data_IF_264631539104
#
_entry.id   IF_264631539104
#
_cell.length_a   1.000
_cell.length_b   1.000
_cell.length_c   1.000
_cell.angle_alpha   90.00
_cell.angle_beta   90.00
_cell.angle_gamma   90.00
#
_symmetry.space_group_name_H-M   'P 1'
#
loop_
_entity.id
_entity.type
_entity.pdbx_description
1 polymer ?
#
# COMPACT_ATOMS: atom_id res chain seq x y z
N UNK A 1 -21.41 8.06 13.87
CA UNK A 1 -20.36 9.30 13.67
C UNK A 1 -19.91 8.04 12.01
N UNK A 2 -19.76 8.96 10.67
CA UNK A 2 -19.08 8.75 9.85
C UNK A 2 -18.06 8.85 10.10
N UNK A 3 -17.24 7.97 9.64
CA UNK A 3 -15.23 8.06 10.11
C UNK A 3 -15.22 8.50 8.70
N UNK A 4 -15.03 9.86 8.09
CA UNK A 4 -14.26 10.10 7.17
C UNK A 4 -12.93 9.57 7.17
N UNK A 5 -12.99 8.38 6.63
CA UNK A 5 -11.32 7.91 5.89
C UNK A 5 -11.29 9.05 4.54
N UNK A 6 -10.26 9.89 5.08
CA UNK A 6 -9.93 10.56 4.13
C UNK A 6 -9.31 9.55 2.64
N UNK A 7 -9.99 9.90 1.48
CA UNK A 7 -9.56 8.64 0.45
C UNK A 7 -8.21 9.70 -0.24
N UNK A 8 -7.41 9.59 0.99
CA UNK A 8 -6.12 10.40 0.13
C UNK A 8 -5.14 9.50 -0.50
N UNK A 9 -4.97 10.01 -2.52
CA UNK A 9 -4.79 9.29 -3.23
C UNK A 9 -3.04 10.31 -3.72
N UNK A 10 -1.89 9.67 -2.26
CA UNK A 10 -1.15 10.29 -2.62
C UNK A 10 -0.34 9.91 -4.04
N UNK A 11 -0.29 9.02 -4.50
CA UNK A 11 0.16 8.51 -6.11
C UNK A 11 -0.52 9.39 -7.12
N UNK A 12 -1.73 9.48 -6.65
CA UNK A 12 -2.49 10.20 -8.04
C UNK A 12 -2.05 11.76 -8.37
N UNK A 13 -1.73 12.27 -6.77
CA UNK A 13 -1.41 13.49 -6.72
C UNK A 13 0.05 13.52 -7.36
N UNK A 14 0.89 12.68 -6.81
CA UNK A 14 2.43 12.77 -7.34
C UNK A 14 2.35 12.88 -9.32
N UNK A 15 1.91 11.96 -9.11
CA UNK A 15 1.40 11.90 -11.40
C UNK A 15 0.85 13.45 -11.86
N UNK A 16 -0.15 13.84 -10.73
CA UNK A 16 -0.63 15.37 -11.19
C UNK A 16 0.46 16.22 -10.93
N UNK A 17 1.20 16.50 -9.95
CA UNK A 17 2.28 16.96 -9.83
C UNK A 17 3.69 17.07 -11.32
N UNK A 18 3.56 15.80 -11.21
CA UNK A 18 5.00 15.28 -12.55
C UNK A 18 3.82 15.77 -14.42
N UNK A 19 2.94 15.76 -14.17
CA UNK A 19 2.28 15.99 -15.77
C UNK A 19 2.36 17.61 -15.66
N UNK A 20 1.98 18.46 -14.71
CA UNK A 20 2.01 19.84 -14.45
C UNK A 20 2.95 20.27 -14.86
N UNK A 21 4.23 19.94 -14.32
CA UNK A 21 5.65 20.28 -14.36
C UNK A 21 5.91 20.21 -15.70
N UNK A 22 5.85 18.67 -16.24
CA UNK A 22 6.18 18.53 -17.71
C UNK A 22 5.62 19.39 -19.06
N UNK A 23 4.69 19.99 -18.50
CA UNK A 23 3.43 20.94 -19.71
C UNK A 23 3.83 22.76 -19.13
N UNK A 24 5.09 22.51 -18.78
CA UNK A 24 5.14 23.58 -17.53
C UNK A 24 4.02 24.95 -17.06
N UNK A 25 3.23 23.88 -16.51
CA UNK A 25 2.14 24.65 -15.75
C UNK A 25 2.43 24.71 -14.02
N UNK A 26 3.56 23.81 -13.81
CA UNK A 26 3.57 24.02 -12.50
C UNK A 26 4.72 25.01 -11.56
N UNK A 27 5.17 25.98 -12.45
CA UNK A 27 5.76 26.96 -11.96
C UNK A 27 5.46 28.20 -12.95
N UNK A 28 5.28 29.35 -12.50
CA UNK A 28 5.04 30.55 -13.75
C UNK A 28 6.57 30.55 -14.79
N UNK A 29 6.03 31.22 -15.74
CA UNK A 29 7.56 31.46 -16.89
C UNK A 29 7.90 32.43 -16.43
N UNK A 30 8.93 32.54 -16.97
CA UNK A 30 9.41 33.96 -16.89
C UNK A 30 10.12 34.62 -18.01
N UNK A 31 9.73 35.95 -18.36
CA UNK A 31 10.19 35.77 -19.68
C UNK A 31 11.90 36.59 -19.75
N UNK A 32 12.52 36.78 -18.85
CA UNK A 32 13.87 36.99 -18.57
C UNK A 32 14.69 35.58 -18.57
N UNK A 33 14.13 34.15 -18.83
CA UNK A 33 14.28 33.25 -18.83
C UNK A 33 15.35 33.24 -20.12
N UNK A 34 16.86 32.80 -20.45
CA UNK A 34 17.41 32.36 -21.88
C UNK A 34 16.06 31.18 -22.36
N UNK A 35 16.24 31.30 -23.50
CA UNK A 35 14.77 30.05 -24.35
C UNK A 35 16.05 28.81 -24.07
N UNK A 36 15.37 27.58 -24.35
CA UNK A 36 16.01 26.58 -24.34
C UNK A 36 17.03 26.45 -25.39
N UNK A 37 16.62 26.61 -26.41
CA UNK A 37 17.50 27.01 -28.01
C UNK A 37 18.64 27.40 -27.66
N UNK A 38 18.89 28.32 -27.08
CA UNK A 38 20.02 29.00 -26.70
C UNK A 38 20.85 27.72 -25.69
N UNK A 39 20.13 27.33 -24.77
CA UNK A 39 20.89 26.20 -24.04
C UNK A 39 21.48 25.00 -24.77
N UNK A 40 20.51 24.34 -26.25
CA UNK A 40 21.04 23.68 -26.72
C UNK A 40 21.96 23.67 -27.35
N UNK A 41 22.24 24.86 -28.55
CA UNK A 41 23.40 25.29 -28.92
C UNK A 41 24.48 25.08 -28.05
N UNK A 42 24.86 25.92 -26.85
CA UNK A 42 26.00 25.51 -25.80
C UNK A 42 26.40 24.32 -25.65
N UNK A 43 25.13 23.45 -25.41
CA UNK A 43 25.28 21.79 -25.16
C UNK A 43 25.79 20.74 -26.47
N UNK A 44 25.52 21.47 -27.73
CA UNK A 44 26.02 21.04 -28.69
C UNK A 44 27.29 21.34 -29.18
N UNK A 45 27.77 23.08 -29.20
CA UNK A 45 28.87 22.88 -29.57
C UNK A 45 30.31 22.28 -28.06
N UNK A 46 29.48 22.03 -26.75
CA UNK A 46 30.60 21.68 -25.84
C UNK A 46 30.84 20.01 -26.15
N UNK A 47 29.47 19.69 -26.40
CA UNK A 47 29.82 18.24 -27.22
C UNK A 47 31.12 18.11 -28.67
N UNK A 48 30.73 18.86 -29.36
CA UNK A 48 31.41 19.04 -30.73
C UNK A 48 32.96 19.16 -29.74
N UNK A 49 33.06 19.95 -29.22
CA UNK A 49 34.52 19.64 -28.54
C UNK A 49 35.01 18.95 -27.82
N UNK A 50 34.09 18.36 -26.65
CA UNK A 50 34.25 16.63 -26.14
C UNK A 50 34.80 15.85 -27.08
N UNK A 51 34.32 15.83 -28.33
CA UNK A 51 34.00 14.61 -29.71
C UNK A 51 35.71 14.90 -30.08
N UNK A 52 36.30 16.24 -30.77
CA UNK A 52 37.38 16.62 -30.72
C UNK A 52 38.53 16.31 -29.62
N UNK A 53 38.49 16.78 -28.56
CA UNK A 53 39.17 16.20 -27.55
C UNK A 53 39.50 14.24 -27.16
N UNK A 54 38.49 13.70 -28.15
CA UNK A 54 38.05 11.99 -27.36
C UNK A 54 37.84 11.77 -26.03
N UNK A 55 36.91 12.77 -25.65
CA UNK A 55 36.60 12.48 -24.30
C UNK A 55 35.47 11.94 -23.96
N UNK A 56 34.62 11.87 -25.75
CA UNK A 56 33.55 11.48 -26.11
C UNK A 56 33.24 10.77 -27.51
N UNK A 57 32.47 9.64 -27.75
CA UNK A 57 32.63 9.22 -29.36
C UNK A 57 31.57 10.17 -29.96
N UNK A 58 31.62 10.04 -31.02
CA UNK A 58 30.93 10.84 -32.52
C UNK A 58 29.60 9.72 -32.46
N UNK A 59 28.31 10.45 -32.06
CA UNK A 59 27.41 9.69 -31.93
C UNK A 59 26.50 9.83 -33.61
N UNK A 60 26.02 8.82 -33.90
CA UNK A 60 25.28 9.10 -35.20
C UNK A 60 24.17 10.51 -34.73
N UNK A 61 23.87 10.87 -35.98
CA UNK A 61 22.63 11.98 -35.56
C UNK A 61 21.48 11.35 -35.64
N UNK A 62 20.58 12.11 -35.18
CA UNK A 62 19.45 11.44 -33.96
C UNK A 62 18.04 11.84 -35.36
N UNK A 63 17.00 10.69 -35.91
CA UNK A 63 16.02 11.43 -36.75
C UNK A 63 15.34 12.83 -36.13
N UNK A 64 15.04 13.81 -37.20
CA UNK A 64 14.29 15.02 -36.98
C UNK A 64 13.15 14.39 -36.08
N UNK A 65 12.69 15.43 -34.79
CA UNK A 65 11.36 15.62 -34.21
C UNK A 65 10.31 16.35 -35.13
N UNK A 66 9.11 14.93 -35.61
CA UNK A 66 8.08 14.99 -36.08
C UNK A 66 6.74 15.95 -35.27
N UNK A 67 5.71 16.50 -35.61
CA UNK A 67 4.70 16.81 -34.58
C UNK A 67 3.87 15.86 -34.18
N UNK A 68 3.49 14.92 -35.28
CA UNK A 68 3.27 13.58 -34.10
C UNK A 68 3.47 13.01 -34.00
N UNK A 69 5.13 13.26 -33.02
CA UNK A 69 5.80 12.41 -32.09
C UNK A 69 5.79 13.45 -30.38
N UNK A 70 4.97 14.19 -31.02
CA UNK A 70 4.98 15.61 -29.45
C UNK A 70 3.99 14.93 -28.95
N UNK A 71 4.13 14.65 -27.48
CA UNK A 71 3.01 14.20 -26.91
C UNK A 71 1.38 15.40 -26.25
N UNK A 72 2.27 16.95 -26.47
CA UNK A 72 1.62 17.69 -25.36
C UNK A 72 2.29 19.20 -25.71
N UNK A 73 1.35 19.91 -25.77
CA UNK A 73 2.10 21.24 -25.79
C UNK A 73 2.86 21.64 -24.46
N UNK A 74 4.14 22.47 -25.12
CA UNK A 74 4.84 23.30 -24.41
C UNK A 74 5.15 24.77 -24.49
N UNK A 75 5.51 25.65 -23.41
CA UNK A 75 5.91 26.66 -24.21
C UNK A 75 6.90 27.09 -24.51
N UNK A 76 6.64 28.42 -25.39
CA UNK A 76 7.22 28.53 -26.47
C UNK A 76 8.83 28.53 -26.12
N UNK A 77 9.17 29.09 -24.85
CA UNK A 77 10.20 29.05 -24.24
C UNK A 77 10.97 27.39 -24.43
N UNK A 78 10.56 26.71 -24.49
CA UNK A 78 11.11 25.22 -24.62
C UNK A 78 10.79 24.69 -25.39
N UNK A 79 12.08 23.37 -25.56
CA UNK A 79 12.04 22.86 -26.61
C UNK A 79 11.49 21.64 -27.14
N UNK A 80 11.45 20.66 -27.89
CA UNK A 80 11.39 19.01 -27.66
C UNK A 80 12.65 18.60 -28.42
N UNK A 81 13.38 18.30 -27.26
CA UNK A 81 14.79 17.29 -27.79
C UNK A 81 14.97 15.98 -27.36
N UNK A 82 15.67 15.05 -28.45
CA UNK A 82 15.84 13.70 -27.88
C UNK A 82 17.08 13.82 -26.37
N UNK A 83 16.67 12.54 -25.66
CA UNK A 83 17.69 12.31 -24.68
C UNK A 83 19.15 12.14 -25.35
N UNK A 84 19.50 11.64 -26.11
CA UNK A 84 20.82 11.58 -27.02
C UNK A 84 21.55 13.16 -27.52
N UNK A 85 20.41 14.21 -27.30
CA UNK A 85 21.14 15.15 -28.08
C UNK A 85 21.46 16.01 -26.96
N UNK A 86 21.08 15.78 -25.55
CA UNK A 86 21.58 16.32 -24.52
C UNK A 86 22.65 15.66 -23.49
N UNK A 87 22.59 14.58 -23.70
CA UNK A 87 23.29 14.07 -22.66
C UNK A 87 24.65 12.74 -23.44
N UNK A 88 25.20 12.52 -23.25
CA UNK A 88 25.98 11.69 -23.92
C UNK A 88 25.66 10.19 -23.00
N UNK A 89 24.78 9.14 -23.90
CA UNK A 89 24.59 7.89 -23.17
C UNK A 89 25.30 7.04 -23.38
N UNK A 90 25.30 6.49 -22.44
CA UNK A 90 26.45 5.18 -22.45
C UNK A 90 25.92 4.06 -21.04
N UNK A 91 26.94 2.75 -20.90
CA UNK A 91 27.07 1.97 -19.90
C UNK A 91 28.19 1.82 -20.17
N UNK A 92 28.66 0.98 -18.67
CA UNK A 92 29.62 0.70 -17.63
C UNK A 92 30.51 -0.68 -19.01
N UNK A 93 31.80 -0.66 -18.65
CA UNK A 93 32.05 -2.18 -19.05
C UNK A 93 31.81 -3.47 -18.31
N UNK A 94 31.85 -4.53 -18.81
CA UNK A 94 31.15 -5.83 -18.52
C UNK A 94 32.59 -6.06 -17.02
N UNK A 95 31.68 -7.10 -15.74
CA UNK A 95 32.64 -7.29 -14.59
C UNK A 95 32.11 -8.64 -14.79
N UNK A 96 32.95 -9.45 -14.72
CA UNK A 96 32.78 -10.97 -14.47
C UNK A 96 32.17 -11.64 -13.23
N UNK A 97 31.50 -12.63 -12.86
CA UNK A 97 31.14 -12.60 -11.62
C UNK A 97 33.03 -13.44 -10.84
N UNK A 98 33.55 -14.47 -11.62
CA UNK A 98 35.07 -14.39 -11.22
C UNK A 98 35.28 -12.69 -10.61
N UNK A 99 35.07 -11.75 -11.11
CA UNK A 99 35.69 -10.60 -10.89
C UNK A 99 35.13 -10.15 -9.29
N UNK A 100 34.27 -10.60 -8.87
CA UNK A 100 32.88 -10.05 -7.44
C UNK A 100 33.99 -10.49 -6.46
N UNK A 101 33.60 -9.70 -5.32
CA UNK A 101 34.48 -9.88 -4.03
C UNK A 101 33.83 -9.41 -2.91
N UNK A 102 33.98 -9.97 -1.85
CA UNK A 102 32.90 -9.03 -0.75
C UNK A 102 33.40 -7.93 -0.31
N UNK A 103 34.60 -7.86 -0.25
CA UNK A 103 35.24 -6.24 -0.07
C UNK A 103 36.01 -5.28 -1.17
N UNK A 104 36.37 -3.79 -1.57
CA UNK A 104 36.52 -3.63 -1.96
C UNK A 104 35.84 -2.19 -2.38
N UNK A 105 35.56 -2.02 -3.76
CA UNK A 105 35.15 -0.74 -4.30
C UNK A 105 33.34 -1.08 -4.48
N UNK A 106 32.24 -0.60 -3.80
CA UNK A 106 31.27 -1.20 -4.45
C UNK A 106 30.60 -1.31 -6.01
N UNK A 107 29.71 -2.59 -6.11
CA UNK A 107 29.46 -2.79 -7.29
C UNK A 107 28.17 -2.56 -7.36
N UNK A 108 27.52 -1.94 -8.04
CA UNK A 108 26.20 -1.41 -8.15
C UNK A 108 25.28 -2.69 -9.36
N UNK A 109 24.35 -3.11 -9.34
CA UNK A 109 23.20 -3.79 -10.11
C UNK A 109 21.92 -2.65 -10.18
N UNK A 110 21.27 -3.16 -11.02
CA UNK A 110 19.98 -2.44 -10.80
C UNK A 110 19.39 -2.36 -9.67
N UNK A 111 19.13 -3.32 -8.82
CA UNK A 111 18.57 -3.25 -7.40
C UNK A 111 19.28 -2.64 -5.84
N UNK A 112 20.75 -2.46 -6.16
CA UNK A 112 21.56 -1.79 -5.50
C UNK A 112 21.34 -0.17 -6.10
N UNK A 113 21.01 0.29 -7.01
CA UNK A 113 20.62 1.64 -7.84
C UNK A 113 18.96 1.77 -7.07
N UNK A 114 18.49 0.76 -7.27
CA UNK A 114 16.80 1.41 -6.61
C UNK A 114 17.01 1.77 -5.02
N UNK A 115 17.63 0.87 -4.11
CA UNK A 115 18.13 0.45 -3.22
C UNK A 115 18.56 2.09 -2.19
N UNK A 116 19.81 2.42 -3.24
CA UNK A 116 20.81 3.30 -2.66
C UNK A 116 19.16 4.70 -2.80
N UNK A 117 18.74 4.78 -3.94
CA UNK A 117 17.60 6.11 -4.39
C UNK A 117 16.70 5.92 -3.18
N UNK A 118 15.84 5.37 -2.50
CA UNK A 118 15.24 4.77 -1.63
C UNK A 118 15.85 5.07 -0.38
N UNK A 119 17.23 5.32 0.00
CA UNK A 119 17.83 5.79 1.52
C UNK A 119 17.43 4.17 1.81
N UNK A 120 17.70 3.28 1.21
CA UNK A 120 17.37 1.49 2.14
C UNK A 120 18.87 0.93 1.95
N UNK A 121 19.21 0.00 3.24
CA UNK A 121 20.37 -0.45 3.44
C UNK A 121 20.48 -1.56 1.97
N UNK A 122 21.43 -1.55 1.81
CA UNK A 122 22.09 -2.03 0.37
C UNK A 122 22.06 -4.27 1.45
N UNK A 123 21.06 -4.90 0.72
CA UNK A 123 20.86 -6.61 1.25
C UNK A 123 22.13 -7.25 0.24
N UNK A 124 23.55 -8.05 1.11
CA UNK A 124 24.56 -8.90 0.10
C UNK A 124 25.22 -7.51 -1.08
N UNK A 125 25.75 -6.79 -0.55
CA UNK A 125 26.92 -5.80 -1.45
C UNK A 125 27.82 -6.37 -2.26
N UNK A 126 27.88 -6.08 -3.19
CA UNK A 126 29.09 -6.74 -4.04
C UNK A 126 30.22 -5.67 -4.66
N UNK A 127 31.60 -5.94 -4.02
CA UNK A 127 32.59 -5.36 -4.23
C UNK A 127 33.36 -5.85 -5.36
N UNK A 128 34.05 -5.14 -6.30
CA UNK A 128 35.39 -5.59 -7.00
C UNK A 128 36.33 -4.85 -6.60
N UNK A 129 37.77 -5.67 -7.00
CA UNK A 129 39.34 -4.93 -6.64
C UNK A 129 39.49 -3.27 -7.01
N UNK A 130 40.16 -2.88 -6.69
CA UNK A 130 41.08 -1.77 -7.11
C UNK A 130 41.24 -2.38 -8.50
N UNK A 131 42.36 -2.90 -9.00
CA UNK A 131 42.92 -3.21 -9.96
C UNK A 131 41.95 -3.41 -11.43
N UNK A 132 40.65 -4.09 -10.74
CA UNK A 132 39.70 -4.09 -11.66
C UNK A 132 38.93 -3.09 -11.78
N UNK A 133 38.29 -1.96 -10.76
CA UNK A 133 37.91 -1.00 -10.69
C UNK A 133 38.68 0.10 -11.70
N UNK A 134 40.31 0.07 -11.48
CA UNK A 134 40.82 0.74 -12.46
C UNK A 134 41.20 0.48 -13.64
N UNK A 135 41.40 -0.77 -14.13
CA UNK A 135 41.12 -1.38 -15.61
C UNK A 135 40.22 -0.94 -16.59
N UNK A 136 39.20 -1.24 -15.64
CA UNK A 136 37.66 -0.76 -16.32
C UNK A 136 37.55 0.83 -16.60
N UNK A 137 37.89 1.58 -15.80
CA UNK A 137 37.52 3.01 -16.09
C UNK A 137 38.79 3.84 -16.89
N UNK A 138 39.60 3.04 -17.52
CA UNK A 138 40.50 3.03 -18.90
C UNK A 138 39.58 3.37 -19.98
N UNK A 139 38.22 2.51 -19.71
CA UNK A 139 37.21 1.87 -20.85
C UNK A 139 36.24 3.02 -21.05
N UNK A 140 35.53 2.82 -19.61
CA UNK A 140 34.48 3.80 -19.18
C UNK A 140 33.97 4.98 -18.58
N UNK A 141 35.44 5.31 -18.04
CA UNK A 141 35.23 6.35 -17.30
C UNK A 141 34.35 5.94 -15.95
N UNK A 142 34.76 7.33 -15.25
CA UNK A 142 34.09 7.69 -14.15
C UNK A 142 32.70 7.90 -13.79
N UNK A 143 31.54 7.65 -13.37
CA UNK A 143 30.72 8.76 -13.03
C UNK A 143 30.67 9.63 -12.37
N UNK A 144 30.55 10.86 -12.63
CA UNK A 144 30.68 12.70 -12.23
C UNK A 144 29.16 12.58 -11.55
N UNK A 145 29.15 13.80 -10.58
CA UNK A 145 28.07 13.97 -9.51
C UNK A 145 27.45 15.09 -10.63
N UNK A 146 26.01 14.85 -10.47
CA UNK A 146 25.19 15.42 -11.55
C UNK A 146 25.24 14.58 -12.72
N UNK A 147 25.56 13.00 -12.84
CA UNK A 147 25.55 12.06 -14.14
C UNK A 147 24.18 11.32 -13.15
N UNK A 148 23.55 10.54 -14.34
CA UNK A 148 22.05 10.39 -14.33
C UNK A 148 22.17 8.54 -14.35
N UNK A 149 22.14 7.38 -13.31
CA UNK A 149 22.32 5.97 -13.52
C UNK A 149 20.72 5.36 -13.94
N UNK A 150 20.60 5.03 -14.82
CA UNK A 150 18.96 4.58 -15.22
C UNK A 150 18.70 3.19 -14.98
N UNK A 151 18.14 2.26 -14.62
CA UNK A 151 17.43 1.15 -14.66
C UNK A 151 17.34 0.61 -16.09
N UNK A 152 17.47 -0.31 -16.59
CA UNK A 152 17.62 -0.31 -17.89
C UNK A 152 17.04 -2.50 -18.12
N UNK A 153 16.81 -2.83 -17.19
CA UNK A 153 16.48 -4.16 -17.08
C UNK A 153 15.32 -4.40 -15.33
N UNK A 154 14.63 -5.24 -15.63
CA UNK A 154 13.74 -5.76 -14.05
C UNK A 154 12.81 -4.12 -14.11
N UNK A 155 13.02 -3.74 -13.13
CA UNK A 155 11.82 -2.25 -12.89
C UNK A 155 13.00 -1.20 -13.32
N UNK A 156 12.23 -0.94 -14.66
CA UNK A 156 12.78 0.34 -15.95
C UNK A 156 12.70 1.35 -15.59
N UNK A 157 13.56 2.21 -15.83
CA UNK A 157 13.61 3.90 -15.65
C UNK A 157 13.31 4.24 -14.72
N UNK A 158 13.93 3.80 -13.41
CA UNK A 158 14.12 3.94 -12.33
C UNK A 158 15.88 4.93 -12.16
N UNK A 159 15.58 6.50 -11.79
CA UNK A 159 16.94 7.15 -11.83
C UNK A 159 17.65 7.34 -10.87
N UNK A 160 18.81 7.39 -10.66
CA UNK A 160 19.58 7.68 -9.74
C UNK A 160 20.85 8.82 -9.74
N UNK A 161 20.47 10.26 -9.41
CA UNK A 161 21.34 11.34 -9.71
C UNK A 161 22.64 10.96 -9.11
N UNK A 162 23.77 10.94 -9.25
CA UNK A 162 24.68 10.87 -8.70
C UNK A 162 25.08 11.95 -7.90
N UNK A 163 25.20 11.64 -6.54
CA UNK A 163 25.45 12.83 -5.38
C UNK A 163 26.79 12.10 -4.35
N UNK A 164 27.52 11.73 -5.21
CA UNK A 164 28.87 11.16 -4.57
C UNK A 164 30.59 11.39 -5.46
N UNK A 165 31.17 12.03 -4.45
CA UNK A 165 32.65 11.48 -5.25
C UNK A 165 33.18 10.09 -4.54
N UNK A 166 32.54 9.54 -3.96
CA UNK A 166 33.54 8.50 -3.67
C UNK A 166 32.89 7.19 -4.92
N UNK A 167 34.23 6.43 -4.83
CA UNK A 167 34.57 5.28 -5.77
C UNK A 167 33.17 4.10 -6.05
N UNK A 168 32.89 4.07 -6.85
CA UNK A 168 31.92 3.07 -7.21
C UNK A 168 31.90 2.46 -8.62
N UNK A 169 31.83 1.63 -8.79
CA UNK A 169 31.34 0.90 -10.24
C UNK A 169 29.45 0.19 -10.67
N UNK A 170 29.46 0.03 -11.65
CA UNK A 170 28.11 -0.58 -11.68
C UNK A 170 28.38 -1.40 -12.97
N UNK A 171 26.81 -2.68 -12.98
CA UNK A 171 27.07 -3.23 -13.96
C UNK A 171 26.17 -2.53 -15.71
N UNK A 172 26.80 -3.23 -16.27
CA UNK A 172 26.79 -3.29 -18.29
C UNK A 172 25.32 -3.71 -18.19
N UNK A 173 24.74 -3.14 -19.29
CA UNK A 173 23.62 -3.86 -19.35
C UNK A 173 22.20 -4.03 -19.09
N UNK A 174 22.42 -3.20 -17.78
CA UNK A 174 21.59 -3.55 -16.61
C UNK A 174 21.08 -2.12 -16.68
N UNK A 175 22.10 -0.77 -16.27
CA UNK A 175 22.03 0.31 -16.18
C UNK A 175 22.37 1.19 -17.13
N UNK A 176 21.80 2.08 -17.44
CA UNK A 176 22.13 3.00 -18.54
C UNK A 176 22.59 4.36 -17.87
N UNK A 177 24.04 4.79 -18.31
CA UNK A 177 24.18 5.97 -17.61
C UNK A 177 24.17 7.41 -18.67
N UNK A 178 23.49 8.09 -18.29
CA UNK A 178 23.99 9.49 -18.74
C UNK A 178 24.80 10.51 -18.39
N UNK A 179 25.88 10.60 -19.03
CA UNK A 179 26.62 11.48 -18.63
C UNK A 179 26.29 12.82 -19.05
N UNK A 180 26.18 14.00 -17.85
CA UNK A 180 25.28 15.33 -17.90
C UNK A 180 26.71 16.07 -18.49
N UNK A 181 26.40 16.92 -19.44
CA UNK A 181 27.16 17.75 -20.07
C UNK A 181 27.29 19.06 -19.19
N UNK A 182 26.73 19.13 -18.18
CA UNK A 182 27.34 20.20 -16.86
C UNK A 182 25.97 21.17 -17.24
N UNK A 183 24.94 20.84 -18.33
CA UNK A 183 24.04 22.19 -18.93
C UNK A 183 22.85 21.63 -18.44
N UNK A 184 22.43 20.34 -17.87
CA UNK A 184 21.16 20.23 -17.50
C UNK A 184 20.64 19.98 -16.38
N UNK A 185 19.64 20.38 -15.72
CA UNK A 185 19.69 19.66 -14.30
C UNK A 185 19.19 18.63 -13.83
N UNK A 186 19.97 18.01 -13.14
CA UNK A 186 19.39 16.37 -13.51
C UNK A 186 18.06 15.64 -12.22
N UNK A 187 18.13 16.63 -11.09
CA UNK A 187 17.15 16.21 -10.84
C UNK A 187 15.52 16.74 -11.79
N UNK A 188 15.28 17.61 -12.43
CA UNK A 188 14.58 17.78 -13.35
C UNK A 188 13.98 16.67 -14.26
N UNK A 189 15.24 15.96 -14.91
CA UNK A 189 15.13 14.78 -15.77
C UNK A 189 15.01 13.51 -14.53
N UNK A 190 15.71 13.52 -13.92
CA UNK A 190 15.33 12.09 -12.82
C UNK A 190 13.71 12.67 -12.76
N UNK A 191 12.70 13.51 -12.22
CA UNK A 191 11.29 13.95 -12.47
C UNK A 191 10.70 13.33 -13.48
N UNK A 192 11.32 13.64 -14.65
CA UNK A 192 10.92 13.58 -16.29
C UNK A 192 10.56 11.99 -16.47
N UNK A 193 11.56 11.27 -16.10
CA UNK A 193 11.93 9.88 -16.50
C UNK A 193 10.40 9.27 -15.71
N UNK A 194 10.49 9.41 -14.21
CA UNK A 194 9.35 9.34 -13.31
C UNK A 194 8.32 9.84 -13.53
N UNK A 195 7.64 10.80 -14.77
CA UNK A 195 5.89 10.78 -15.00
C UNK A 195 5.55 9.97 -15.51
N UNK A 196 4.12 9.85 -15.67
CA UNK A 196 3.51 8.37 -15.94
C UNK A 196 3.35 8.80 -17.40
N UNK A 197 3.69 9.57 -18.43
CA UNK A 197 3.79 9.80 -19.60
C UNK A 197 5.27 8.63 -20.32
N UNK A 198 6.53 8.63 -19.38
CA UNK A 198 7.68 8.41 -19.52
C UNK A 198 8.38 7.52 -19.68
N UNK A 199 7.26 6.94 -17.96
CA UNK A 199 7.19 5.77 -17.56
C UNK A 199 6.37 4.35 -18.54
N UNK A 200 4.98 4.80 -19.09
CA UNK A 200 4.11 4.75 -20.27
C UNK A 200 5.00 4.35 -21.47
N UNK A 201 6.15 5.36 -21.94
CA UNK A 201 6.83 4.83 -22.98
C UNK A 201 8.37 3.86 -22.71
N UNK A 202 8.54 3.73 -21.54
CA UNK A 202 9.56 2.72 -21.32
C UNK A 202 9.07 1.64 -21.39
N UNK A 203 8.18 0.99 -20.34
CA UNK A 203 6.98 -0.06 -20.30
C UNK A 203 6.49 -0.22 -21.26
N UNK A 204 6.47 0.13 -22.38
CA UNK A 204 5.75 -0.55 -23.52
C UNK A 204 6.69 -0.67 -24.94
N UNK A 205 7.89 -1.55 -24.27
CA UNK A 205 8.80 -2.24 -25.12
C UNK A 205 8.15 -3.76 -25.57
N UNK A 206 7.77 -3.02 -26.76
CA UNK A 206 7.14 -4.52 -27.80
C UNK A 206 8.31 -5.66 -27.38
N UNK A 207 7.86 -6.88 -27.34
CA UNK A 207 8.42 -8.31 -28.29
C UNK A 207 9.37 -8.83 -27.13
N UNK A 208 9.88 -9.17 -25.95
CA UNK A 208 10.86 -9.80 -25.27
C UNK A 208 10.20 -10.12 -23.94
N UNK A 209 10.71 -11.21 -23.23
CA UNK A 209 9.91 -11.67 -22.21
C UNK A 209 10.47 -11.05 -21.16
N UNK A 210 11.72 -10.17 -20.64
CA UNK A 210 11.76 -9.33 -20.14
C UNK A 210 12.22 -7.64 -20.86
N UNK A 211 11.12 -6.90 -20.39
CA UNK A 211 10.96 -5.35 -20.73
C UNK A 211 12.45 -4.81 -20.73
N UNK A 212 12.78 -4.47 -21.68
CA UNK A 212 14.33 -3.70 -21.67
C UNK A 212 14.56 -2.64 -21.80
N UNK A 213 15.15 -1.88 -21.43
CA UNK A 213 15.36 -0.10 -21.93
C UNK A 213 16.90 -0.07 -22.55
N UNK A 214 16.92 0.10 -23.87
CA UNK A 214 18.52 -0.41 -24.77
C UNK A 214 19.26 1.69 -24.53
N UNK A 215 20.26 1.43 -24.58
CA UNK A 215 21.07 2.54 -24.61
C UNK A 215 20.32 3.62 -26.14
N UNK A 216 20.17 2.40 -27.23
CA UNK A 216 19.68 3.12 -28.52
C UNK A 216 18.04 3.76 -28.42
N UNK A 217 17.52 2.93 -27.86
CA UNK A 217 15.95 3.12 -27.10
C UNK A 217 16.13 4.48 -26.23
N UNK A 218 16.81 4.36 -25.43
CA UNK A 218 16.99 5.92 -24.21
C UNK A 218 17.74 6.85 -24.78
N UNK A 219 18.46 7.13 -25.72
CA UNK A 219 18.92 8.15 -26.77
C UNK A 219 17.86 8.64 -27.75
N UNK A 220 16.52 8.20 -28.46
CA UNK A 220 15.69 8.50 -28.66
C UNK A 220 14.02 8.83 -27.94
N UNK A 221 14.41 8.84 -26.56
CA UNK A 221 12.63 9.03 -25.77
C UNK A 221 13.03 10.78 -26.31
N UNK A 222 11.69 11.64 -26.27
CA UNK A 222 11.82 12.90 -26.27
C UNK A 222 11.46 13.38 -24.60
N UNK A 223 12.43 14.45 -24.59
CA UNK A 223 12.20 15.18 -23.67
C UNK A 223 11.87 16.85 -23.54
N UNK A 224 10.91 17.60 -22.95
CA UNK A 224 10.62 18.49 -23.26
C UNK A 224 11.45 19.63 -22.33
N UNK A 225 12.09 20.19 -22.58
CA UNK A 225 13.54 21.10 -22.07
C UNK A 225 13.22 22.48 -21.78
N UNK A 226 12.90 22.86 -20.59
CA UNK A 226 13.05 24.15 -20.18
C UNK A 226 14.11 24.90 -20.55
N UNK A 227 14.06 26.29 -20.55
CA UNK A 227 15.53 27.23 -19.79
C UNK A 227 15.93 26.22 -18.64
N UNK A 228 17.36 26.70 -17.82
CA UNK A 228 17.93 26.25 -17.42
C UNK A 228 17.71 26.91 -15.42
N UNK A 229 17.61 27.90 -15.61
CA UNK A 229 16.55 28.16 -14.95
C UNK A 229 15.23 27.46 -14.53
N UNK A 230 14.50 27.70 -15.26
CA UNK A 230 13.02 27.13 -14.90
C UNK A 230 13.61 25.46 -14.42
N UNK A 231 14.56 24.81 -15.22
CA UNK A 231 14.32 23.34 -14.83
C UNK A 231 14.65 23.00 -13.15
N UNK A 232 15.44 24.18 -12.48
CA UNK A 232 16.19 24.81 -11.51
C UNK A 232 14.56 24.58 -10.58
N UNK A 233 13.51 25.92 -11.07
CA UNK A 233 12.58 26.05 -10.49
C UNK A 233 11.37 24.84 -10.17
N UNK A 234 11.53 24.41 -11.42
CA UNK A 234 10.36 23.14 -11.40
C UNK A 234 11.08 22.07 -10.07
N UNK A 235 12.00 22.04 -10.43
CA UNK A 235 12.84 20.51 -9.68
C UNK A 235 12.17 20.89 -7.90
N UNK A 236 12.93 21.94 -7.32
CA UNK A 236 12.90 22.62 -6.37
C UNK A 236 11.46 22.69 -5.84
N UNK A 237 10.31 23.05 -6.69
CA UNK A 237 8.73 22.82 -6.73
C UNK A 237 8.48 21.61 -6.54
N UNK A 238 8.88 20.61 -7.29
CA UNK A 238 8.36 19.28 -7.16
C UNK A 238 8.97 18.65 -6.17
N UNK A 239 10.15 19.10 -5.56
CA UNK A 239 10.43 18.32 -4.17
C UNK A 239 10.14 18.96 -2.87
N UNK A 240 9.29 20.09 -2.78
CA UNK A 240 8.95 20.80 -1.76
C UNK A 240 7.26 20.25 -1.90
N UNK A 241 6.79 19.88 -3.31
CA UNK A 241 5.36 19.04 -3.27
C UNK A 241 4.98 17.76 -2.70
N UNK A 242 6.45 16.93 -3.07
CA UNK A 242 6.75 15.48 -2.55
C UNK A 242 6.80 15.77 -1.07
N UNK A 243 7.37 16.44 -0.53
CA UNK A 243 8.11 16.84 0.95
C UNK A 243 6.26 16.61 1.81
N UNK A 244 5.88 17.77 1.14
CA UNK A 244 4.35 18.19 1.78
C UNK A 244 3.73 16.52 1.61
N UNK A 245 3.55 15.80 0.67
CA UNK A 245 2.56 15.05 0.46
C UNK A 245 3.18 13.50 1.08
N UNK A 246 4.69 13.30 1.55
CA UNK A 246 5.21 12.26 2.47
C UNK A 246 4.58 13.03 4.13
N UNK A 247 4.31 14.25 4.16
CA UNK A 247 4.22 14.62 5.51
C UNK A 247 2.46 14.24 5.65
N UNK A 248 1.62 14.50 4.86
CA UNK A 248 0.46 14.26 4.39
C UNK A 248 0.30 12.70 5.12
N UNK A 249 0.64 11.80 4.20
CA UNK A 249 0.60 10.31 4.45
C UNK A 249 1.28 10.18 5.64
N UNK A 250 2.14 10.72 5.88
CA UNK A 250 2.88 9.73 7.13
C UNK A 250 1.98 10.55 8.51
N UNK A 251 0.68 11.83 8.46
CA UNK A 251 -0.15 11.80 9.41
C UNK A 251 -1.38 11.09 9.66
N UNK A 252 -1.49 10.49 8.46
CA UNK A 252 -3.09 9.86 8.06
C UNK A 252 -2.63 8.99 8.62
N UNK A 253 -1.76 8.12 8.24
CA UNK A 253 -1.29 6.77 8.96
C UNK A 253 -1.06 6.55 10.30
N UNK A 254 -0.22 7.68 10.63
CA UNK A 254 -0.59 7.90 12.25
C UNK A 254 -1.88 8.27 12.98
N UNK A 255 -2.70 9.09 12.39
CA UNK A 255 -3.96 8.81 12.64
C UNK A 255 -5.02 7.56 12.62
N UNK A 256 -4.62 6.64 12.11
CA UNK A 256 -5.35 5.55 11.54
C UNK A 256 -4.93 5.09 12.99
N UNK A 257 -3.20 4.71 12.91
CA UNK A 257 -2.72 4.05 13.85
C UNK A 257 -3.70 4.31 15.45
N UNK A 258 -3.83 6.14 15.51
CA UNK A 258 -3.84 6.23 16.99
C UNK A 258 -5.57 5.78 17.52
N UNK A 259 -6.50 6.00 16.14
CA UNK A 259 -8.03 5.84 16.05
C UNK A 259 -8.13 4.42 16.31
N UNK A 260 -7.02 3.37 16.13
CA UNK A 260 -6.86 1.69 16.44
C UNK A 260 -6.72 2.04 17.61
N UNK A 261 -6.05 2.23 18.63
CA UNK A 261 -5.32 2.27 19.94
C UNK A 261 -6.66 3.04 20.64
N UNK A 262 -6.89 4.24 20.01
CA UNK A 262 -8.46 4.77 21.65
C UNK A 262 -9.56 3.80 21.19
N UNK A 263 -9.70 3.47 20.52
CA UNK A 263 -10.92 1.95 20.62
C UNK A 263 -10.48 1.32 21.17
N UNK A 264 -9.35 0.50 21.18
CA UNK A 264 -8.96 -0.67 22.19
C UNK A 264 -8.73 0.07 23.69
N UNK A 265 -8.17 0.93 23.33
CA UNK A 265 -8.09 1.71 24.95
C UNK A 265 -9.49 1.92 25.59
N UNK A 266 -10.55 2.64 24.82
CA UNK A 266 -11.59 2.84 25.40
C UNK A 266 -12.33 1.40 25.96
N UNK A 267 -12.53 -0.14 24.93
CA UNK A 267 -12.89 -1.08 25.40
C UNK A 267 -12.44 -2.01 26.69
N UNK A 268 -10.97 -1.52 26.68
CA UNK A 268 -10.00 -2.06 27.80
C UNK A 268 -10.54 -1.02 29.20
N UNK A 269 -11.22 0.09 28.90
CA UNK A 269 -11.47 0.80 30.01
C UNK A 269 -12.55 0.11 30.67
N UNK A 270 -13.55 0.13 29.57
CA UNK A 270 -15.15 0.10 29.18
C UNK A 270 -15.19 -1.62 30.39
N UNK A 271 -14.42 -2.45 29.84
CA UNK A 271 -14.23 -4.23 30.14
C UNK A 271 -13.64 -4.34 31.61
N UNK A 272 -13.39 -2.92 32.22
CA UNK A 272 -12.45 -2.91 33.83
C UNK A 272 -13.19 -2.51 34.47
N UNK A 273 -14.54 -1.68 34.22
CA UNK A 273 -15.52 -0.83 34.55
C UNK A 273 -14.72 0.65 35.19
N UNK A 274 -14.31 1.01 34.03
CA UNK A 274 -13.33 2.17 34.07
C UNK A 274 -13.75 3.14 33.67
N UNK A 275 -14.61 3.08 33.02
CA UNK A 275 -15.68 3.99 31.64
C UNK A 275 -16.19 5.40 31.79
N UNK A 276 -16.66 4.35 32.76
CA UNK A 276 -17.98 5.26 33.73
C UNK A 276 -17.76 5.03 34.96
N UNK A 277 -18.18 5.88 35.87
CA UNK A 277 -18.31 6.15 37.61
C UNK A 277 -19.12 4.91 37.94
N UNK A 278 -18.64 4.47 38.34
CA UNK A 278 -20.04 3.27 39.23
C UNK A 278 -20.69 4.10 40.10
N UNK A 279 -22.40 3.30 39.70
CA UNK A 279 -23.32 4.02 40.71
C UNK A 279 -22.94 3.09 42.09
N UNK A 280 -23.23 3.46 43.43
CA UNK A 280 -23.29 2.62 44.75
C UNK A 280 -24.73 2.28 44.66
N UNK A 281 -26.18 2.98 43.85
CA UNK A 281 -27.51 2.26 43.89
C UNK A 281 -28.00 1.28 42.73
N UNK A 282 -26.94 0.85 41.67
CA UNK A 282 -27.18 -0.11 41.04
C UNK A 282 -26.82 -1.59 41.26
N UNK A 283 -27.83 -2.17 41.34
CA UNK A 283 -27.60 -3.64 41.77
C UNK A 283 -26.74 -4.47 41.28
N UNK A 284 -25.61 -5.04 42.19
CA UNK A 284 -25.07 -5.92 42.03
C UNK A 284 -25.09 -7.29 41.27
N UNK A 285 -24.21 -7.53 39.87
CA UNK A 285 -24.23 -8.68 39.18
C UNK A 285 -24.51 -9.85 39.97
N UNK A 286 -23.91 -9.73 41.50
CA UNK A 286 -24.79 -11.15 42.01
C UNK A 286 -26.53 -11.27 42.29
N UNK A 287 -27.13 -10.21 42.38
CA UNK A 287 -28.27 -10.43 42.40
C UNK A 287 -28.70 -10.95 40.96
N UNK A 288 -28.21 -10.59 40.26
CA UNK A 288 -29.04 -10.51 38.45
C UNK A 288 -28.43 -12.28 38.38
N UNK A 289 -27.31 -12.57 38.52
CA UNK A 289 -27.21 -14.34 38.70
C UNK A 289 -28.12 -14.99 39.59
N UNK A 290 -28.66 -14.48 40.14
CA UNK A 290 -29.61 -15.34 41.22
C UNK A 290 -31.00 -15.62 40.36
N UNK A 291 -31.11 -14.28 39.92
CA UNK A 291 -32.20 -14.43 39.04
C UNK A 291 -32.33 -15.59 37.75
N UNK A 292 -31.32 -15.62 37.34
CA UNK A 292 -30.59 -16.31 35.89
C UNK A 292 -30.85 -17.54 36.76
N UNK A 293 -30.33 -18.21 37.79
CA UNK A 293 -30.32 -19.40 38.36
C UNK A 293 -31.33 -19.97 38.75
N UNK A 294 -32.70 -18.70 39.02
CA UNK A 294 -34.08 -19.29 39.50
C UNK A 294 -34.48 -19.25 38.26
N UNK A 295 -34.66 -18.66 37.08
CA UNK A 295 -35.41 -19.04 36.08
C UNK A 295 -34.73 -19.99 34.90
N UNK A 296 -33.61 -20.24 35.29
CA UNK A 296 -32.74 -21.36 34.89
C UNK A 296 -33.13 -22.81 35.20
N UNK A 297 -33.33 -22.61 36.56
CA UNK A 297 -34.25 -23.84 37.31
C UNK A 297 -35.67 -24.11 36.88
N UNK A 298 -36.40 -22.88 36.54
CA UNK A 298 -37.68 -22.79 36.07
C UNK A 298 -38.07 -23.77 35.07
N UNK A 299 -37.48 -23.40 33.81
CA UNK A 299 -37.21 -23.74 32.36
C UNK A 299 -36.62 -25.02 32.20
N UNK A 300 -35.92 -25.87 33.51
CA UNK A 300 -35.51 -27.46 33.31
C UNK A 300 -37.06 -27.83 34.12
N UNK A 301 -37.22 -27.23 34.91
CA UNK A 301 -38.71 -27.99 35.44
C UNK A 301 -39.47 -28.11 34.32
N UNK A 302 -39.66 -27.29 33.68
CA UNK A 302 -40.91 -27.26 32.86
C UNK A 302 -40.32 -27.86 31.55
N UNK A 303 -39.20 -28.59 31.86
CA UNK A 303 -38.54 -29.68 30.43
C UNK A 303 -38.61 -28.23 29.06
N UNK A 304 -37.99 -27.34 29.04
CA UNK A 304 -38.06 -26.45 27.80
C UNK A 304 -36.36 -26.43 27.59
N UNK A 305 -35.56 -26.43 28.82
CA UNK A 305 -34.46 -26.97 28.68
C UNK A 305 -33.70 -28.19 28.95
N UNK A 306 -32.49 -28.65 28.91
CA UNK A 306 -32.13 -29.49 29.39
C UNK A 306 -31.17 -29.17 30.44
N UNK A 307 -31.14 -29.88 31.69
CA UNK A 307 -30.38 -30.02 32.48
C UNK A 307 -28.87 -30.00 32.04
N UNK A 308 -27.88 -29.04 32.45
CA UNK A 308 -26.31 -29.51 32.23
C UNK A 308 -25.69 -29.46 33.15
N UNK A 309 -24.38 -30.10 32.83
CA UNK A 309 -23.13 -30.30 34.08
C UNK A 309 -22.84 -29.23 34.47
N UNK A 310 -22.26 -29.11 35.87
CA UNK A 310 -21.89 -28.06 36.22
C UNK A 310 -20.74 -27.62 35.04
N UNK A 311 -20.43 -26.50 35.26
CA UNK A 311 -19.18 -26.02 34.63
C UNK A 311 -18.38 -25.74 36.37
N UNK A 312 -16.88 -26.07 35.83
CA UNK A 312 -15.83 -25.82 36.92
C UNK A 312 -16.15 -24.34 37.24
N UNK A 313 -15.48 -24.05 38.99
CA UNK A 313 -15.26 -22.59 39.10
C UNK A 313 -14.29 -21.97 38.64
N UNK A 314 -14.14 -20.56 38.64
CA UNK A 314 -13.34 -20.16 38.05
C UNK A 314 -11.90 -20.04 38.98
N UNK A 315 -11.17 -19.80 38.39
CA UNK A 315 -9.88 -19.39 39.34
C UNK A 315 -9.29 -18.52 39.19
N UNK A 316 -8.52 -17.47 40.02
CA UNK A 316 -8.02 -16.51 40.31
C UNK A 316 -6.95 -16.26 38.93
N UNK A 317 -6.49 -17.24 38.72
CA UNK A 317 -5.47 -17.41 37.27
C UNK A 317 -6.35 -17.15 35.79
N UNK A 318 -7.48 -17.39 36.00
CA UNK A 318 -8.49 -17.27 34.89
C UNK A 318 -8.70 -15.62 34.73
N UNK A 319 -8.96 -15.24 35.67
CA UNK A 319 -9.35 -13.30 35.61
C UNK A 319 -8.31 -12.79 34.81
N UNK A 320 -8.26 -11.95 33.93
CA UNK A 320 -7.74 -11.46 32.92
C UNK A 320 -7.38 -10.10 33.73
N UNK A 321 -7.87 -9.47 34.53
CA UNK A 321 -7.52 -8.20 35.05
C UNK A 321 -8.56 -7.92 36.16
N UNK A 322 -8.50 -7.51 36.80
CA UNK A 322 -9.51 -6.72 38.07
C UNK A 322 -10.67 -6.24 37.64
N UNK A 323 -11.84 -6.48 38.31
CA UNK A 323 -12.92 -6.22 37.95
C UNK A 323 -13.91 -4.97 39.19
N UNK A 324 -14.72 -3.84 39.31
CA UNK A 324 -15.69 -3.30 40.26
C UNK A 324 -16.13 -4.75 41.80
N UNK A 325 -15.53 -3.78 42.57
CA UNK A 325 -16.99 -5.22 43.22
C UNK A 325 -18.19 -5.47 42.82
N UNK A 326 -18.65 -4.48 42.77
CA UNK A 326 -20.23 -4.97 41.82
C UNK A 326 -20.61 -5.71 41.05
N UNK A 327 -19.32 -6.09 40.16
CA UNK A 327 -19.23 -6.95 39.04
C UNK A 327 -18.75 -8.66 39.71
N UNK A 328 -19.18 -9.34 39.00
CA UNK A 328 -19.21 -10.59 38.69
C UNK A 328 -18.59 -11.96 37.45
N UNK A 329 -17.22 -12.34 37.45
CA UNK A 329 -16.58 -13.54 36.87
C UNK A 329 -17.60 -14.28 36.67
N UNK A 330 -18.37 -14.60 35.39
CA UNK A 330 -18.97 -15.67 35.18
C UNK A 330 -18.57 -16.02 34.02
N UNK A 331 -18.63 -17.69 34.13
CA UNK A 331 -18.74 -18.67 32.69
C UNK A 331 -19.88 -18.30 31.91
N UNK A 332 -19.65 -18.02 30.53
CA UNK A 332 -20.69 -17.77 29.31
C UNK A 332 -21.69 -18.96 29.51
N UNK A 333 -21.66 -20.28 29.85
CA UNK A 333 -22.41 -21.28 29.84
C UNK A 333 -23.54 -21.44 30.91
N UNK A 334 -23.06 -20.15 31.66
CA UNK A 334 -24.13 -20.14 33.38
C UNK A 334 -25.00 -18.96 33.05
N UNK A 335 -24.54 -18.26 32.24
CA UNK A 335 -25.95 -16.89 31.65
C UNK A 335 -26.24 -17.54 30.17
N UNK A 336 -26.11 -18.21 29.56
CA UNK A 336 -26.45 -18.40 28.56
C UNK A 336 -27.68 -19.65 28.61
N UNK A 337 -28.84 -20.18 27.89
CA UNK A 337 -29.89 -21.24 27.67
C UNK A 337 -29.67 -22.05 26.16
N UNK A 338 -29.27 -21.22 25.10
CA UNK A 338 -28.76 -22.00 24.19
C UNK A 338 -27.38 -21.21 23.35
N UNK A 339 -26.27 -22.21 23.13
CA UNK A 339 -25.22 -21.87 22.24
C UNK A 339 -25.83 -22.99 21.58
N UNK A 340 -25.42 -22.55 20.28
CA UNK A 340 -25.60 -23.74 19.15
C UNK A 340 -24.41 -23.19 17.30
N UNK A 341 -24.43 -23.97 16.58
CA UNK A 341 -23.76 -23.24 15.36
C UNK A 341 -24.93 -23.50 14.52
N UNK A 342 -24.70 -22.63 13.41
CA UNK A 342 -25.64 -22.78 12.08
C UNK A 342 -25.56 -24.28 11.39
N UNK A 343 -26.25 -23.77 9.94
CA UNK A 343 -26.74 -25.08 9.43
C UNK A 343 -25.40 -25.26 8.38
N UNK A 344 -25.14 -26.78 7.89
CA UNK A 344 -23.82 -27.14 6.99
C UNK A 344 -24.85 -26.93 5.83
N UNK A 345 -24.35 -26.41 5.07
CA UNK A 345 -24.81 -26.11 3.52
C UNK A 345 -23.28 -26.16 2.55
N UNK A 346 -23.29 -27.37 1.66
CA UNK A 346 -22.40 -27.45 0.64
C UNK A 346 -22.48 -25.94 -0.35
N UNK A 347 -20.83 -25.74 -0.42
CA UNK A 347 -21.45 -24.05 -1.86
C UNK A 347 -21.49 -24.33 -2.75
N UNK A 348 -22.11 -25.70 -3.44
CA UNK A 348 -22.46 -25.94 -4.31
C UNK A 348 -24.08 -26.16 -4.47
N UNK A 349 -24.84 -26.11 -2.88
CA UNK A 349 -26.33 -25.32 -2.57
C UNK A 349 -26.44 -24.29 -2.61
N UNK A 350 -25.49 -22.98 -2.18
CA UNK A 350 -25.94 -22.04 -2.17
C UNK A 350 -25.54 -21.18 -3.37
N UNK A 351 -26.76 -20.41 -3.85
CA UNK A 351 -27.41 -19.55 -4.83
C UNK A 351 -26.99 -18.22 -4.62
N UNK A 352 -26.61 -17.38 -5.40
CA UNK A 352 -26.28 -15.69 -5.43
C UNK A 352 -27.67 -14.99 -5.84
N UNK A 353 -28.84 -15.80 -6.10
CA UNK A 353 -30.24 -15.36 -6.70
C UNK A 353 -31.48 -15.95 -5.78
N UNK A 354 -32.31 -15.09 -5.34
CA UNK A 354 -33.53 -15.55 -4.64
C UNK A 354 -34.37 -16.41 -5.72
N UNK A 355 -35.08 -17.69 -4.99
CA UNK A 355 -35.82 -18.65 -6.11
C UNK A 355 -37.48 -18.81 -4.69
N UNK A 356 -38.85 -19.03 -5.48
CA UNK A 356 -39.93 -19.28 -4.58
C UNK A 356 -39.07 -19.81 -3.51
N UNK A 357 -38.81 -20.79 -3.56
CA UNK A 357 -38.17 -22.03 -2.19
C UNK A 357 -37.31 -21.66 -1.28
N UNK A 358 -36.51 -20.32 -1.37
CA UNK A 358 -35.43 -20.10 -0.84
C UNK A 358 -35.23 -19.20 0.60
N UNK A 359 -34.51 -19.32 1.11
CA UNK A 359 -34.31 -18.60 2.28
C UNK A 359 -33.30 -18.47 2.31
N UNK A 360 -32.17 -16.96 3.21
CA UNK A 360 -31.44 -16.24 2.81
C UNK A 360 -30.37 -16.78 3.95
N UNK A 361 -29.42 -17.20 3.62
CA UNK A 361 -28.08 -17.69 4.16
C UNK A 361 -26.81 -16.75 4.69
N UNK A 362 -26.80 -16.53 5.86
CA UNK A 362 -25.94 -15.23 6.91
C UNK A 362 -24.89 -16.04 6.92
N UNK A 363 -23.60 -15.71 6.51
CA UNK A 363 -22.19 -16.12 6.37
C UNK A 363 -21.52 -14.80 6.85
N UNK A 364 -20.35 -15.52 7.70
CA UNK A 364 -18.99 -14.96 8.19
C UNK A 364 -18.95 -13.38 7.65
N UNK A 365 -19.05 -13.08 6.32
CA UNK A 365 -18.70 -12.01 5.30
C UNK A 365 -20.33 -11.28 5.55
N UNK A 366 -21.28 -11.55 6.39
CA UNK A 366 -22.00 -10.84 6.71
C UNK A 366 -22.43 -9.91 8.23
N UNK A 367 -21.12 -10.46 8.79
CA UNK A 367 -20.69 -9.62 10.02
C UNK A 367 -19.68 -8.55 10.25
N UNK A 368 -20.16 -7.79 10.08
CA UNK A 368 -19.22 -6.16 10.30
C UNK A 368 -17.98 -6.64 11.13
N UNK A 369 -16.93 -5.58 9.96
CA UNK A 369 -15.46 -6.07 10.47
C UNK A 369 -15.61 -5.00 11.85
N UNK A 370 -15.50 -5.57 12.84
CA UNK A 370 -15.45 -5.08 14.26
C UNK A 370 -16.41 -3.80 14.53
N UNK A 371 -17.32 -4.19 13.70
CA UNK A 371 -18.21 -2.43 14.05
C UNK A 371 -19.66 -3.21 14.32
N UNK A 372 -19.56 -4.04 14.49
CA UNK A 372 -20.88 -5.08 15.05
C UNK A 372 -22.23 -4.89 14.47
N UNK A 373 -22.11 -4.35 13.01
CA UNK A 373 -23.16 -4.33 12.33
C UNK A 373 -23.65 -6.12 11.39
N UNK A 374 -24.80 -6.08 11.99
CA UNK A 374 -25.45 -7.03 11.40
C UNK A 374 -25.63 -6.61 9.47
N UNK A 375 -25.49 -7.36 8.32
CA UNK A 375 -25.31 -6.70 7.26
C UNK A 375 -26.19 -8.09 6.63
N UNK A 376 -27.33 -7.70 5.64
CA UNK A 376 -28.06 -8.62 4.83
C UNK A 376 -27.98 -8.09 3.25
N UNK A 377 -26.91 -7.37 2.88
CA UNK A 377 -26.24 -6.73 1.71
C UNK A 377 -25.43 -8.57 1.14
N UNK A 378 -25.85 -8.74 0.33
CA UNK A 378 -25.31 -10.02 -0.42
C UNK A 378 -24.87 -11.21 0.01
N UNK A 379 -26.27 -11.70 0.74
CA UNK A 379 -26.83 -12.45 1.45
C UNK A 379 -26.73 -13.44 0.02
N UNK A 380 -25.94 -14.91 0.55
CA UNK A 380 -26.90 -16.07 -0.41
C UNK A 380 -27.85 -17.02 -0.18
N UNK A 381 -28.43 -17.60 -1.04
CA UNK A 381 -29.73 -18.30 -0.83
C UNK A 381 -29.75 -19.85 -0.65
N UNK A 382 -30.19 -20.48 0.01
CA UNK A 382 -30.31 -22.06 0.38
C UNK A 382 -31.86 -22.64 0.12
N UNK A 383 -32.12 -23.71 -0.60
CA UNK A 383 -33.18 -24.21 -0.32
C UNK A 383 -33.68 -24.29 1.18
N UNK A 384 -34.88 -23.97 1.39
CA UNK A 384 -35.55 -23.92 2.72
C UNK A 384 -36.06 -25.86 2.47
N UNK A 385 -36.25 -26.62 3.76
CA UNK A 385 -36.58 -27.53 4.00
C UNK A 385 -36.60 -27.64 5.76
N UNK A 386 -37.23 -29.25 6.11
CA UNK A 386 -37.76 -29.46 7.07
C UNK A 386 -36.73 -28.84 8.38
N UNK A 387 -35.44 -28.87 8.26
CA UNK A 387 -34.45 -28.48 8.72
C UNK A 387 -33.91 -27.78 9.20
N UNK A 388 -34.47 -26.65 7.86
CA UNK A 388 -34.13 -25.10 8.05
C UNK A 388 -34.23 -24.40 9.34
N UNK A 389 -35.96 -24.58 9.77
CA UNK A 389 -36.81 -23.61 10.87
C UNK A 389 -35.81 -24.17 12.32
N UNK A 390 -34.93 -25.34 12.28
CA UNK A 390 -33.90 -25.40 13.46
C UNK A 390 -32.68 -23.91 13.28
N UNK A 391 -32.56 -23.40 12.26
CA UNK A 391 -31.19 -22.74 12.34
C UNK A 391 -32.39 -21.05 11.66
N UNK A 392 -32.65 -20.70 11.78
CA UNK A 392 -33.58 -19.49 11.79
C UNK A 392 -32.76 -18.19 12.64
N UNK A 393 -32.33 -17.60 12.84
CA UNK A 393 -32.04 -16.25 13.48
C UNK A 393 -33.72 -15.37 14.02
N UNK A 394 -33.22 -15.51 15.79
CA UNK A 394 -34.11 -15.06 16.21
C UNK A 394 -33.88 -13.52 16.89
N UNK A 395 -34.73 -12.46 16.98
CA UNK A 395 -34.56 -10.86 17.49
C UNK A 395 -33.30 -11.45 18.76
N UNK A 396 -32.27 -10.65 18.58
CA UNK A 396 -31.83 -10.70 19.94
C UNK A 396 -30.66 -11.78 19.91
N UNK A 397 -30.05 -12.51 19.29
CA UNK A 397 -29.18 -13.29 19.44
C UNK A 397 -27.98 -12.59 19.10
N UNK A 398 -27.07 -13.37 19.81
CA UNK A 398 -25.40 -12.91 19.40
C UNK A 398 -25.24 -13.89 19.00
N UNK A 399 -24.63 -13.24 17.53
CA UNK A 399 -23.33 -14.17 16.68
C UNK A 399 -22.45 -13.86 16.77
N UNK A 400 -21.45 -14.80 16.98
CA UNK A 400 -20.35 -15.22 17.28
C UNK A 400 -19.39 -16.11 15.94
N UNK A 401 -18.26 -15.57 15.10
CA UNK A 401 -17.91 -16.41 13.93
C UNK A 401 -16.76 -16.91 14.62
N UNK A 402 -16.71 -18.75 14.69
CA UNK A 402 -15.74 -19.47 15.07
C UNK A 402 -14.74 -19.39 13.97
N UNK A 403 -14.88 -19.38 13.01
CA UNK A 403 -13.69 -19.98 12.16
C UNK A 403 -13.78 -18.49 10.75
N UNK A 404 -12.53 -18.18 11.14
CA UNK A 404 -12.23 -17.36 9.89
C UNK A 404 -10.06 -16.90 9.72
N UNK A 405 -9.15 -16.69 9.42
CA UNK A 405 -8.28 -16.15 9.52
C UNK A 405 -8.01 -15.34 11.13
N UNK A 406 -6.72 -15.61 11.30
CA UNK A 406 -6.54 -14.84 13.18
C UNK A 406 -7.12 -13.18 12.93
N UNK A 407 -7.09 -12.50 12.01
CA UNK A 407 -7.82 -11.34 12.09
C UNK A 407 -9.33 -11.09 12.35
N UNK A 408 -9.86 -12.34 12.23
CA UNK A 408 -10.56 -12.17 11.63
C UNK A 408 -12.00 -13.12 12.60
N UNK A 409 -11.46 -14.06 13.41
CA UNK A 409 -12.52 -14.87 13.91
C UNK A 409 -12.03 -13.95 15.26
N UNK A 410 -13.80 -14.27 16.15
CA UNK A 410 -14.25 -13.44 16.83
C UNK A 410 -14.93 -12.25 17.00
N UNK A 411 -15.25 -12.08 15.52
CA UNK A 411 -16.26 -10.91 15.00
C UNK A 411 -18.03 -11.28 15.18
N UNK A 412 -18.46 -10.56 16.18
CA UNK A 412 -19.37 -10.62 16.64
C UNK A 412 -20.28 -9.42 16.28
N UNK A 413 -22.10 -10.19 15.96
CA UNK A 413 -23.23 -9.25 16.31
C UNK A 413 -24.31 -9.87 16.52
N UNK A 414 -25.03 -8.72 16.36
CA UNK A 414 -26.72 -9.00 17.52
C UNK A 414 -27.99 -8.80 16.34
N UNK A 415 -28.66 -10.02 16.36
CA UNK A 415 -29.47 -10.28 15.46
C UNK A 415 -30.50 -9.00 15.74
N UNK A 416 -30.94 -7.93 15.18
CA UNK A 416 -31.61 -6.65 15.15
C UNK A 416 -32.84 -7.09 15.67
N UNK A 417 -33.48 -6.59 16.37
CA UNK A 417 -34.92 -6.40 17.16
C UNK A 417 -36.58 -6.42 15.83
N UNK A 418 -36.23 -5.79 14.96
CA UNK A 418 -37.00 -5.61 13.91
C UNK A 418 -36.38 -7.01 12.30
N UNK A 419 -35.76 -8.20 12.72
CA UNK A 419 -35.56 -8.54 11.54
C UNK A 419 -37.01 -9.02 11.19
N UNK A 420 -37.62 -8.75 10.20
CA UNK A 420 -39.14 -9.38 9.61
C UNK A 420 -38.96 -10.39 8.72
N UNK A 421 -37.33 -11.00 8.30
CA UNK A 421 -37.30 -12.07 7.21
C UNK A 421 -36.72 -13.46 8.17
N UNK A 422 -37.18 -14.57 7.57
CA UNK A 422 -36.37 -15.99 8.02
C UNK A 422 -34.98 -15.08 7.26
N UNK A 423 -34.25 -15.98 8.26
CA UNK A 423 -32.31 -16.32 7.64
C UNK A 423 -31.88 -16.78 8.32
N UNK A 424 -31.26 -18.45 7.67
CA UNK A 424 -30.41 -19.57 8.59
C UNK A 424 -28.76 -18.77 8.27
N UNK A 425 -28.72 -19.26 9.53
CA UNK A 425 -26.86 -19.19 10.09
C UNK A 425 -25.81 -20.24 9.71
N UNK A 426 -25.00 -19.49 8.84
CA UNK A 426 -23.79 -20.84 8.24
C UNK A 426 -23.44 -21.32 9.30
N UNK A 427 -22.71 -22.65 9.77
CA UNK A 427 -22.43 -23.73 11.14
C UNK A 427 -21.15 -23.05 11.12
N UNK A 428 -20.60 -21.90 10.65
CA UNK A 428 -19.21 -21.40 11.17
C UNK A 428 -19.68 -20.31 12.56
N UNK A 429 -20.89 -19.79 12.64
CA UNK A 429 -21.27 -18.90 12.94
C UNK A 429 -21.95 -19.52 14.76
N UNK A 430 -21.34 -19.19 15.74
CA UNK A 430 -22.41 -19.79 17.15
C UNK A 430 -23.76 -18.61 17.59
N UNK A 431 -24.81 -18.93 17.73
CA UNK A 431 -25.84 -18.19 17.93
C UNK A 431 -25.97 -18.73 19.40
N UNK A 432 -26.32 -17.96 19.91
CA UNK A 432 -26.31 -17.65 21.44
C UNK A 432 -27.32 -16.72 22.16
N UNK A 433 -28.33 -17.33 23.12
CA UNK A 433 -28.92 -16.60 23.72
C UNK A 433 -28.89 -16.67 24.97
N UNK A 434 -28.99 -15.49 25.97
CA UNK A 434 -28.94 -15.45 27.08
C UNK A 434 -30.32 -15.60 28.14
N UNK A 435 -30.12 -16.21 29.31
CA UNK A 435 -31.63 -16.18 30.20
C UNK A 435 -32.14 -14.71 29.98
N UNK A 436 -31.97 -13.77 30.85
CA UNK A 436 -32.28 -12.70 30.96
C UNK A 436 -32.44 -11.23 30.25
N UNK A 437 -33.74 -10.99 29.68
CA UNK A 437 -33.52 -9.99 28.37
C UNK A 437 -32.86 -8.70 28.90
N UNK A 438 -32.31 -8.41 29.96
CA UNK A 438 -31.09 -7.66 30.21
C UNK A 438 -29.68 -7.97 30.21
N UNK A 439 -29.38 -9.45 29.85
CA UNK A 439 -27.93 -9.47 29.39
C UNK A 439 -28.12 -9.55 27.76
N UNK A 440 -28.37 -8.87 26.95
CA UNK A 440 -28.41 -8.49 25.59
C UNK A 440 -27.29 -7.33 25.63
#
# INVERSE_FOLDING_TARGET
MKTNTLDFDAQALRERILDLAMRGKLVPQDPNDEPAIVLLEKIKAEKEELVKEKKIKKSKPLPAITDDEKPFDIPDSWEWVRLGDVFDITSSKRVMKSEWREEGIPFYRAREIVSIKNHQKLKDPIFISKDTYEEKLKVSGRPQVDDILLTGVGTLGIPYVVSTNKDFYFKDGNIIWLRNIKKINPDFISYYVQSPYMLKIINNGRGTTVATLTIVRAKSLLVPLPPLSEQSRIAAKIAQLFALLRKVESSTQQYAELQTLLKSKVLDLAMRGKLVKQDPNDEPASVLLEKIKAEKAELIKEKKIKKSKPLPPITDEEKPFDIPDSWEWVRLGNITHFVGTGMVVPASKQYNTPKSNMVPYFKMNNIGNWDGKFNTNNLVYIIEDDKTDKYLLKPGQLLFNTRNSRELVGKTTVVPANLNQKIVSNNNILRIESFHETVK
#
